data_IF_292229592349
#
_entry.id   IF_292229592349
#
_cell.length_a   1.000
_cell.length_b   1.000
_cell.length_c   1.000
_cell.angle_alpha   90.00
_cell.angle_beta   90.00
_cell.angle_gamma   90.00
#
_symmetry.space_group_name_H-M   'P 1'
#
loop_
_entity.id
_entity.type
_entity.pdbx_description
1 polymer ?
#
# COMPACT_ATOMS: atom_id res chain seq x y z
N UNK A 1 -33.23 8.44 -26.71
CA UNK A 1 -33.52 8.09 -27.83
C UNK A 1 -35.17 7.72 -27.91
N UNK A 2 -35.52 8.03 -29.03
CA UNK A 2 -37.29 7.95 -28.88
C UNK A 2 -37.75 7.35 -30.59
N UNK A 3 -37.30 6.51 -30.97
CA UNK A 3 -37.07 5.13 -31.68
C UNK A 3 -37.75 4.10 -31.01
N UNK A 4 -38.48 3.37 -31.20
CA UNK A 4 -38.63 1.78 -30.51
C UNK A 4 -37.93 0.70 -31.35
N UNK A 5 -37.27 1.19 -32.36
CA UNK A 5 -37.01 0.09 -33.31
C UNK A 5 -35.13 0.59 -33.95
N UNK A 6 -34.52 1.46 -33.29
CA UNK A 6 -33.21 1.50 -33.97
C UNK A 6 -32.04 0.79 -32.88
N UNK A 7 -30.98 1.07 -33.64
CA UNK A 7 -29.64 0.46 -33.31
C UNK A 7 -28.94 1.09 -33.15
N UNK A 8 -28.77 1.45 -31.55
CA UNK A 8 -27.63 1.88 -31.53
C UNK A 8 -26.23 1.44 -31.32
N UNK A 9 -25.21 2.04 -31.95
CA UNK A 9 -23.45 1.49 -31.78
C UNK A 9 -22.71 2.66 -30.96
N UNK A 10 -22.37 1.89 -30.03
CA UNK A 10 -21.09 2.60 -28.81
C UNK A 10 -19.61 2.21 -29.28
N UNK A 11 -19.13 3.81 -29.32
CA UNK A 11 -17.55 3.12 -29.36
C UNK A 11 -16.90 3.78 -27.98
N UNK A 12 -16.27 3.69 -27.60
CA UNK A 12 -15.33 3.26 -26.48
C UNK A 12 -13.54 4.12 -25.97
N UNK A 13 -13.49 5.16 -26.12
CA UNK A 13 -12.07 5.49 -26.15
C UNK A 13 -11.21 6.03 -25.13
N UNK A 14 -10.27 4.80 -24.48
CA UNK A 14 -9.97 4.77 -22.91
C UNK A 14 -9.23 5.42 -22.72
N UNK A 15 -8.40 6.70 -23.42
CA UNK A 15 -7.79 7.75 -23.03
C UNK A 15 -6.01 7.27 -22.95
N UNK A 16 -5.81 6.33 -22.88
CA UNK A 16 -4.54 5.73 -23.04
C UNK A 16 -3.18 5.27 -23.89
N UNK A 17 -4.17 5.59 -25.42
CA UNK A 17 -3.76 5.81 -26.59
C UNK A 17 -3.72 4.31 -27.67
N UNK A 18 -4.32 3.88 -27.06
CA UNK A 18 -4.65 2.44 -27.80
C UNK A 18 -6.23 2.88 -28.26
N UNK A 19 -6.35 1.91 -29.83
CA UNK A 19 -7.57 2.16 -30.43
C UNK A 19 -8.73 1.50 -29.94
N UNK A 20 -9.90 3.21 -30.41
CA UNK A 20 -11.30 3.02 -29.43
C UNK A 20 -11.78 1.54 -30.07
N UNK A 21 -12.60 1.14 -28.69
CA UNK A 21 -13.27 -0.17 -28.42
C UNK A 21 -14.82 -0.38 -28.70
N UNK A 22 -15.28 -0.89 -29.89
CA UNK A 22 -16.74 -1.07 -30.21
C UNK A 22 -17.48 -1.72 -28.69
N UNK A 23 -18.19 -0.93 -28.25
CA UNK A 23 -18.98 -1.26 -26.89
C UNK A 23 -20.80 -1.80 -27.22
N UNK A 24 -21.17 -2.70 -26.10
CA UNK A 24 -22.16 -3.53 -26.06
C UNK A 24 -23.64 -2.78 -26.08
N UNK A 25 -24.51 -1.88 -26.63
CA UNK A 25 -25.48 -1.62 -26.29
C UNK A 25 -26.61 -2.13 -25.73
N UNK A 26 -27.24 -2.09 -24.26
CA UNK A 26 -28.60 -2.90 -24.12
C UNK A 26 -29.62 -1.77 -24.07
N UNK A 27 -31.03 -2.00 -24.23
CA UNK A 27 -31.50 -1.01 -23.83
C UNK A 27 -33.15 -1.56 -22.99
N UNK A 28 -33.53 -0.64 -22.38
CA UNK A 28 -34.96 -1.33 -21.87
C UNK A 28 -36.20 -1.30 -23.28
N UNK A 29 -36.62 -1.93 -23.42
CA UNK A 29 -37.14 -2.18 -24.68
C UNK A 29 -39.22 -2.30 -24.45
N UNK A 30 -39.08 -2.09 -23.42
CA UNK A 30 -40.80 -2.06 -22.42
C UNK A 30 -41.66 -1.66 -22.72
N UNK A 31 -41.41 -0.86 -23.48
CA UNK A 31 -42.97 0.29 -23.64
C UNK A 31 -43.56 0.43 -25.35
N UNK A 32 -44.66 0.77 -25.33
CA UNK A 32 -45.37 0.75 -26.79
C UNK A 32 -45.00 1.38 -27.48
N UNK A 33 -45.12 1.03 -28.53
CA UNK A 33 -45.13 1.97 -29.96
C UNK A 33 -45.55 3.25 -29.96
N UNK A 34 -44.48 4.37 -30.13
CA UNK A 34 -44.75 5.93 -30.01
C UNK A 34 -44.67 6.39 -28.86
N UNK A 35 -43.56 6.17 -27.65
CA UNK A 35 -43.39 6.45 -26.35
C UNK A 35 -42.67 8.04 -27.11
N UNK A 36 -42.85 9.21 -26.30
CA UNK A 36 -42.68 10.14 -26.95
C UNK A 36 -41.26 10.48 -25.59
N UNK A 37 -40.92 9.52 -24.09
CA UNK A 37 -40.00 10.06 -23.60
C UNK A 37 -38.45 9.54 -23.99
N UNK A 38 -36.96 9.88 -24.37
CA UNK A 38 -36.14 9.20 -23.84
C UNK A 38 -36.08 7.80 -22.98
N UNK A 39 -35.58 6.96 -23.83
CA UNK A 39 -35.03 5.84 -22.99
C UNK A 39 -33.92 5.54 -22.15
N UNK A 40 -33.40 5.34 -21.73
CA UNK A 40 -32.10 4.59 -20.32
C UNK A 40 -32.04 3.65 -21.27
N UNK A 41 -30.16 3.39 -21.48
CA UNK A 41 -29.86 1.96 -22.09
C UNK A 41 -28.09 1.70 -20.84
N UNK A 42 -27.78 0.51 -21.34
CA UNK A 42 -26.27 0.27 -20.65
C UNK A 42 -25.61 0.27 -22.05
N UNK A 43 -24.26 0.65 -21.97
CA UNK A 43 -23.38 0.50 -22.52
C UNK A 43 -21.88 -0.37 -21.61
N UNK A 44 -21.78 -1.85 -22.38
CA UNK A 44 -21.27 -2.78 -21.61
C UNK A 44 -19.86 -2.75 -22.19
N UNK A 45 -18.47 -2.70 -21.46
CA UNK A 45 -17.58 -2.88 -22.36
C UNK A 45 -16.04 -2.92 -20.68
N UNK A 46 -15.16 -3.80 -20.79
CA UNK A 46 -13.88 -3.96 -20.33
C UNK A 46 -12.93 -4.38 -21.09
N UNK A 47 -11.49 -3.19 -20.42
CA UNK A 47 -10.53 -2.50 -20.66
C UNK A 47 -9.42 -2.95 -19.78
N UNK A 48 -8.03 -3.13 -19.93
CA UNK A 48 -6.90 -3.35 -19.30
C UNK A 48 -5.92 -2.45 -19.39
N UNK A 49 -5.26 -1.23 -18.69
CA UNK A 49 -4.38 0.28 -18.67
C UNK A 49 -3.31 -0.78 -18.76
N UNK A 50 -2.20 -0.55 -19.41
CA UNK A 50 -1.15 -0.87 -19.57
C UNK A 50 0.10 -0.10 -18.04
N UNK A 51 -0.75 0.98 -17.71
CA UNK A 51 0.06 1.99 -16.24
C UNK A 51 -0.86 2.31 -15.66
N UNK A 52 -0.60 2.87 -14.53
CA UNK A 52 -1.53 3.83 -13.20
C UNK A 52 -1.28 4.83 -14.23
N UNK A 53 -2.11 6.06 -14.25
CA UNK A 53 -2.52 7.04 -14.61
C UNK A 53 -4.18 7.83 -14.56
N UNK A 54 -4.34 9.02 -14.56
CA UNK A 54 -5.39 9.67 -15.03
C UNK A 54 -5.78 9.53 -16.31
N UNK A 55 -6.95 8.77 -16.73
CA UNK A 55 -7.77 8.71 -18.41
C UNK A 55 -8.70 8.97 -18.51
N UNK A 56 -8.70 9.66 -19.58
CA UNK A 56 -10.29 10.35 -19.77
C UNK A 56 -10.90 9.24 -20.83
N UNK A 57 -11.78 8.39 -20.02
CA UNK A 57 -12.53 7.69 -21.29
C UNK A 57 -14.01 8.33 -21.42
N UNK A 58 -13.70 8.39 -22.93
CA UNK A 58 -14.21 8.90 -24.00
C UNK A 58 -15.57 7.67 -24.36
N UNK A 59 -17.11 8.27 -24.26
CA UNK A 59 -18.14 7.29 -24.56
C UNK A 59 -19.44 7.63 -25.81
N UNK A 60 -19.10 7.34 -26.82
CA UNK A 60 -19.68 7.75 -28.16
C UNK A 60 -20.99 6.53 -28.69
N UNK A 61 -22.37 7.43 -28.51
CA UNK A 61 -23.24 6.72 -28.83
C UNK A 61 -23.66 7.08 -30.09
N UNK A 62 -23.82 6.08 -30.80
CA UNK A 62 -24.57 6.74 -32.62
C UNK A 62 -26.30 6.07 -32.88
N UNK A 63 -26.96 6.35 -33.47
CA UNK A 63 -28.01 5.97 -33.79
C UNK A 63 -27.92 5.76 -35.23
N UNK A 64 -28.78 4.44 -35.62
CA UNK A 64 -28.58 3.88 -36.87
C UNK A 64 -29.30 4.60 -38.50
N UNK A 65 -30.38 5.57 -37.19
CA UNK A 65 -30.68 6.61 -38.60
C UNK A 65 -29.91 8.03 -38.68
N UNK A 66 -28.92 8.30 -37.80
CA UNK A 66 -27.78 9.41 -37.91
C UNK A 66 -26.62 8.61 -37.43
N UNK A 67 -26.19 7.77 -38.20
CA UNK A 67 -24.91 7.06 -37.95
C UNK A 67 -23.59 8.46 -37.80
N UNK A 68 -24.01 9.28 -38.74
CA UNK A 68 -22.64 10.69 -38.52
C UNK A 68 -22.82 11.33 -37.68
N UNK A 69 -23.62 11.01 -36.40
CA UNK A 69 -23.73 12.36 -35.25
C UNK A 69 -23.86 11.75 -33.99
N UNK A 70 -22.55 11.15 -33.82
CA UNK A 70 -22.68 10.52 -32.41
C UNK A 70 -22.61 11.43 -30.97
N UNK A 71 -23.18 11.27 -30.24
CA UNK A 71 -23.36 12.00 -29.05
C UNK A 71 -22.26 11.28 -27.93
N UNK A 72 -21.38 12.30 -27.41
CA UNK A 72 -20.47 11.84 -26.52
C UNK A 72 -20.23 12.06 -25.48
N UNK A 73 -20.03 11.81 -24.59
CA UNK A 73 -19.88 11.78 -22.80
C UNK A 73 -18.36 11.14 -22.72
N UNK A 74 -18.05 11.84 -21.40
CA UNK A 74 -16.19 11.94 -20.96
C UNK A 74 -16.57 11.69 -19.32
N UNK A 75 -15.96 10.76 -18.77
CA UNK A 75 -15.68 10.69 -17.28
C UNK A 75 -14.08 10.44 -17.61
N UNK A 76 -13.54 11.20 -16.34
CA UNK A 76 -11.89 10.69 -16.27
C UNK A 76 -12.32 9.46 -14.64
N UNK A 77 -10.99 8.90 -14.87
CA UNK A 77 -10.75 7.43 -14.36
C UNK A 77 -9.11 7.60 -13.81
N UNK A 78 -9.36 6.82 -12.67
CA UNK A 78 -7.94 7.06 -11.64
C UNK A 78 -8.14 5.69 -11.76
N UNK A 79 -6.64 5.08 -12.86
CA UNK A 79 -6.48 3.50 -12.85
C UNK A 79 -4.95 3.65 -11.74
N UNK A 80 -4.77 2.39 -10.85
CA UNK A 80 -4.32 2.46 -10.00
C UNK A 80 -3.94 0.84 -10.30
N UNK A 81 -2.23 0.50 -10.93
CA UNK A 81 -2.29 -1.38 -11.21
C UNK A 81 -2.45 -1.68 -9.41
N UNK A 82 -3.77 -2.58 -9.06
CA UNK A 82 -3.05 -3.42 -8.06
C UNK A 82 -1.43 -4.17 -7.82
N UNK A 83 -1.21 -3.36 -6.48
CA UNK A 83 0.32 -3.50 -5.96
C UNK A 83 1.08 -2.32 -6.26
N UNK A 84 0.38 -1.50 -6.11
CA UNK A 84 2.00 -0.77 -5.85
C UNK A 84 2.65 -1.43 -4.86
N UNK A 85 4.40 -1.68 -4.65
CA UNK A 85 5.39 -2.46 -4.09
C UNK A 85 5.86 -2.10 -2.65
N UNK A 86 4.68 -1.21 -2.09
CA UNK A 86 4.29 -0.49 -1.00
C UNK A 86 5.75 -1.18 0.06
N UNK A 87 6.23 -1.35 0.47
CA UNK A 87 7.18 -1.47 1.83
C UNK A 87 7.13 -0.80 2.59
N UNK A 88 7.11 0.44 2.84
CA UNK A 88 7.14 1.50 4.18
C UNK A 88 5.44 2.50 3.60
N UNK A 89 4.89 2.45 4.80
CA UNK A 89 3.43 2.79 4.69
C UNK A 89 2.60 3.72 5.99
N UNK A 90 2.85 4.75 5.70
CA UNK A 90 1.83 5.55 6.67
C UNK A 90 0.97 5.96 6.88
N UNK A 91 -0.22 5.87 7.69
CA UNK A 91 -1.63 6.56 7.67
C UNK A 91 -2.39 6.01 8.49
N UNK A 92 -3.69 6.70 8.47
CA UNK A 92 -4.50 6.43 9.97
C UNK A 92 -5.53 6.34 8.95
N UNK A 93 -6.25 5.23 10.38
CA UNK A 93 -7.69 4.71 10.09
C UNK A 93 -8.72 5.97 9.24
N UNK A 94 -9.18 5.14 8.11
CA UNK A 94 -10.42 6.79 7.76
C UNK A 94 -11.53 7.46 8.49
N UNK A 95 -11.85 6.30 9.13
CA UNK A 95 -13.07 6.72 10.36
C UNK A 95 -12.44 7.46 11.76
N UNK A 96 -10.97 7.91 11.82
CA UNK A 96 -10.43 8.75 12.51
C UNK A 96 -10.04 9.98 12.10
N UNK A 97 -11.64 10.45 11.59
CA UNK A 97 -11.75 12.04 11.73
C UNK A 97 -11.44 13.01 12.78
N UNK A 98 -11.39 12.95 13.97
CA UNK A 98 -11.34 13.20 15.16
C UNK A 98 -9.89 13.71 15.88
N UNK A 99 -9.15 14.48 14.97
CA UNK A 99 -7.82 14.27 15.44
C UNK A 99 -6.74 13.84 15.40
N UNK A 100 -6.10 12.80 14.88
CA UNK A 100 -5.39 12.19 14.63
C UNK A 100 -4.21 12.62 13.63
N UNK A 101 -2.65 12.59 13.57
CA UNK A 101 -1.97 12.84 12.34
C UNK A 101 -2.58 12.18 10.98
N UNK A 102 -2.40 12.52 9.83
CA UNK A 102 -2.76 11.62 8.81
C UNK A 102 -1.98 10.57 8.54
N UNK A 103 -1.24 10.75 9.35
CA UNK A 103 0.07 9.70 9.43
C UNK A 103 1.18 9.99 8.32
N UNK A 104 1.78 9.18 8.86
CA UNK A 104 3.94 10.07 8.32
C UNK A 104 4.71 9.29 8.17
N UNK A 105 5.37 9.10 7.26
CA UNK A 105 7.08 8.28 6.64
C UNK A 105 7.96 9.49 7.18
N UNK A 106 8.67 9.21 7.95
CA UNK A 106 10.33 9.54 8.31
C UNK A 106 11.03 8.50 8.11
N UNK A 107 11.64 8.74 6.58
CA UNK A 107 13.05 7.91 6.36
C UNK A 107 14.07 9.01 6.47
N UNK A 108 15.45 8.25 7.71
CA UNK A 108 16.56 8.73 7.92
C UNK A 108 17.57 8.49 7.27
N UNK A 109 19.15 8.75 7.27
CA UNK A 109 19.85 8.76 6.12
C UNK A 109 20.80 7.62 6.02
N UNK A 110 20.95 7.50 4.51
CA UNK A 110 22.19 6.22 4.16
C UNK A 110 20.99 5.38 4.40
N UNK A 111 19.46 5.36 4.20
CA UNK A 111 18.86 3.73 3.94
C UNK A 111 18.26 3.65 2.71
N UNK A 112 17.86 2.41 2.46
CA UNK A 112 17.82 1.60 1.38
C UNK A 112 16.39 0.89 0.96
N UNK A 113 15.63 1.80 0.29
CA UNK A 113 14.34 1.33 0.31
C UNK A 113 14.12 0.56 -0.96
N UNK A 114 13.84 -0.94 -1.56
CA UNK A 114 13.45 -2.13 -2.64
C UNK A 114 12.18 -1.89 -1.83
N UNK A 115 11.03 -1.00 -3.25
CA UNK A 115 9.43 -0.84 -2.84
C UNK A 115 9.70 0.63 -2.97
N UNK A 116 8.05 0.50 -2.77
CA UNK A 116 7.57 2.18 -2.78
C UNK A 116 7.66 2.90 -1.82
N UNK A 117 7.50 4.12 -1.32
CA UNK A 117 6.97 4.77 0.14
C UNK A 117 5.92 5.29 0.00
N UNK A 118 4.92 5.26 0.75
CA UNK A 118 3.85 5.98 0.94
C UNK A 118 3.26 6.61 2.06
N UNK A 119 2.82 7.29 2.21
CA UNK A 119 2.03 8.12 3.26
C UNK A 119 0.40 8.84 2.77
N UNK A 120 -0.30 8.47 3.74
CA UNK A 120 -1.39 9.33 3.88
C UNK A 120 -1.12 10.69 3.85
N UNK A 121 -0.53 11.07 4.91
CA UNK A 121 0.18 12.76 5.52
C UNK A 121 1.38 12.66 4.74
N UNK A 122 2.76 13.34 5.59
CA UNK A 122 4.27 13.73 4.65
C UNK A 122 4.89 12.40 4.79
N UNK A 123 5.69 12.45 3.66
CA UNK A 123 6.42 11.38 3.65
C UNK A 123 7.91 12.58 3.32
N UNK A 124 9.30 12.00 4.40
CA UNK A 124 10.42 12.80 4.63
C UNK A 124 11.29 11.74 4.15
N UNK A 125 12.44 12.13 3.50
CA UNK A 125 12.99 11.47 2.84
C UNK A 125 14.54 11.99 3.25
N UNK A 126 15.49 11.53 4.36
CA UNK A 126 16.69 12.50 5.01
C UNK A 126 18.19 12.31 3.71
N UNK A 127 19.14 12.69 3.59
CA UNK A 127 19.82 12.88 2.47
C UNK A 127 20.51 11.38 2.49
N UNK A 128 20.80 11.06 1.17
CA UNK A 128 21.77 9.60 0.90
C UNK A 128 20.40 8.75 0.84
N UNK A 129 19.61 8.84 0.81
CA UNK A 129 17.99 7.64 0.70
C UNK A 129 18.69 7.04 -0.43
N UNK A 130 18.14 6.19 -0.66
CA UNK A 130 17.60 5.46 -2.19
C UNK A 130 16.57 4.50 -1.84
N UNK A 131 15.06 4.90 -2.89
CA UNK A 131 14.37 4.15 -2.99
C UNK A 131 14.17 3.32 -4.23
N UNK A 132 14.23 2.42 -4.67
CA UNK A 132 14.06 1.32 -5.53
C UNK A 132 12.30 1.44 -5.71
N UNK A 133 11.87 2.58 -6.21
CA UNK A 133 10.66 2.87 -6.19
C UNK A 133 9.82 4.15 -6.25
N UNK A 134 8.51 4.43 -6.27
CA UNK A 134 7.69 5.47 -6.55
C UNK A 134 7.42 6.34 -4.87
N UNK A 135 7.46 7.41 -4.38
CA UNK A 135 7.26 8.09 -3.35
C UNK A 135 6.02 8.10 -3.72
N UNK A 136 5.20 8.64 -2.21
CA UNK A 136 3.64 8.87 -2.81
C UNK A 136 3.21 9.65 -1.04
N UNK A 137 2.70 10.91 -1.18
CA UNK A 137 2.13 11.26 -0.35
C UNK A 137 0.87 11.91 -0.81
N UNK A 138 -0.64 10.98 0.12
CA UNK A 138 -1.82 11.39 -0.41
C UNK A 138 -2.51 12.46 -0.44
N UNK A 139 -1.89 13.47 0.95
CA UNK A 139 -2.67 14.33 1.29
C UNK A 139 -1.76 15.45 1.61
N UNK A 140 -0.74 15.22 1.83
CA UNK A 140 0.39 16.23 2.35
C UNK A 140 1.43 16.43 1.69
N UNK A 141 2.83 16.62 1.66
CA UNK A 141 3.74 16.73 1.20
C UNK A 141 4.85 15.61 0.89
N UNK A 142 5.92 15.48 -0.29
CA UNK A 142 6.84 14.73 -0.13
C UNK A 142 8.57 15.30 0.19
N UNK A 143 9.23 15.37 1.14
CA UNK A 143 9.99 15.82 1.46
C UNK A 143 11.78 15.21 0.77
N UNK A 144 12.22 15.01 -0.43
CA UNK A 144 13.53 14.64 -0.47
C UNK A 144 14.56 15.51 -0.53
N UNK A 145 15.29 14.89 0.59
CA UNK A 145 16.70 15.79 0.94
C UNK A 145 17.75 15.57 0.21
N UNK A 146 18.68 16.29 0.14
CA UNK A 146 20.29 16.35 -0.22
C UNK A 146 20.26 14.64 -0.58
N UNK A 147 21.00 14.68 -2.04
CA UNK A 147 21.64 13.13 -2.74
C UNK A 147 20.40 12.20 -2.22
N UNK A 148 19.45 12.63 -2.50
CA UNK A 148 18.36 11.50 -2.60
C UNK A 148 17.71 10.97 -4.03
N UNK A 149 17.97 9.06 -3.79
CA UNK A 149 17.95 8.82 -5.17
C UNK A 149 16.36 7.76 -5.24
N UNK A 150 15.24 8.24 -5.83
CA UNK A 150 14.30 7.64 -6.36
C UNK A 150 14.09 7.46 -7.61
N UNK A 151 13.87 5.87 -7.39
CA UNK A 151 13.81 5.05 -9.13
C UNK A 151 12.62 5.15 -9.50
N UNK A 152 11.69 6.08 -9.10
CA UNK A 152 10.48 5.40 -9.76
C UNK A 152 9.67 7.32 -9.77
N UNK A 153 8.52 7.54 -9.12
CA UNK A 153 8.05 8.90 -9.43
C UNK A 153 8.11 9.42 -7.85
N UNK A 154 8.01 11.15 -7.90
CA UNK A 154 6.85 11.51 -6.90
C UNK A 154 5.77 11.72 -6.72
N UNK A 155 5.24 11.77 -5.97
CA UNK A 155 3.75 12.15 -6.44
C UNK A 155 3.51 12.96 -4.47
N UNK A 156 3.16 13.76 -4.70
CA UNK A 156 2.81 14.60 -3.53
C UNK A 156 1.28 15.46 -3.43
N UNK A 157 0.41 15.36 -2.66
CA UNK A 157 -0.72 15.66 -2.40
C UNK A 157 -0.87 16.95 -2.35
N UNK A 158 0.05 17.92 -1.92
CA UNK A 158 0.32 19.42 -1.94
C UNK A 158 1.60 20.04 -2.78
N UNK A 159 2.79 19.64 -1.98
CA UNK A 159 3.82 20.00 -1.90
C UNK A 159 5.22 18.96 -2.51
N UNK A 160 5.62 18.89 -3.67
CA UNK A 160 6.80 17.99 -3.76
C UNK A 160 8.00 18.87 -3.44
N UNK A 161 8.94 18.45 -2.92
CA UNK A 161 10.33 18.98 -2.93
C UNK A 161 11.22 18.17 -2.75
N UNK A 162 12.22 18.20 -4.41
CA UNK A 162 13.65 17.67 -4.48
C UNK A 162 14.37 18.48 -4.22
N UNK A 163 15.42 18.40 -3.25
CA UNK A 163 16.32 18.86 -2.76
C UNK A 163 17.90 18.64 -3.77
N UNK A 164 18.42 19.93 -3.58
CA UNK A 164 19.63 19.80 -4.51
C UNK A 164 20.31 18.18 -4.53
N UNK A 165 21.41 18.15 -5.78
CA UNK A 165 21.70 16.71 -5.50
C UNK A 165 21.08 15.55 -5.42
N UNK A 166 19.71 15.63 -5.46
CA UNK A 166 18.69 14.57 -5.58
C UNK A 166 18.11 14.15 -7.02
N UNK A 167 17.90 12.42 -7.41
CA UNK A 167 17.76 12.22 -8.50
C UNK A 167 16.44 11.43 -8.41
N UNK A 168 15.21 12.05 -9.28
CA UNK A 168 13.91 11.05 -9.37
C UNK A 168 14.24 11.13 -10.93
N UNK A 169 14.01 9.28 -10.84
CA UNK A 169 13.95 9.02 -12.74
C UNK A 169 12.80 8.91 -13.30
N UNK A 170 11.77 9.10 -12.89
CA UNK A 170 10.42 9.37 -13.23
C UNK A 170 9.96 10.58 -12.93
N UNK A 171 8.56 10.97 -12.79
CA UNK A 171 7.76 12.19 -12.75
C UNK A 171 7.74 12.88 -11.30
N UNK A 172 7.59 14.21 -11.51
CA UNK A 172 6.94 14.92 -10.39
C UNK A 172 5.75 14.92 -10.48
N UNK A 173 5.00 14.84 -9.59
CA UNK A 173 3.75 15.55 -9.32
C UNK A 173 3.07 16.25 -8.55
N UNK A 174 2.62 17.47 -8.16
CA UNK A 174 2.53 17.85 -7.16
C UNK A 174 1.11 18.71 -7.25
N UNK A 175 0.22 19.06 -5.93
CA UNK A 175 -0.95 19.22 -6.05
C UNK A 175 -1.31 20.67 -5.85
N UNK A 176 -0.16 20.87 -5.06
CA UNK A 176 0.08 22.86 -5.13
C UNK A 176 1.28 23.22 -6.43
N UNK A 177 2.55 22.40 -5.97
CA UNK A 177 3.87 22.49 -6.64
C UNK A 177 4.71 22.01 -6.31
N UNK A 178 5.66 22.16 -7.58
CA UNK A 178 7.08 21.08 -7.05
C UNK A 178 8.03 22.09 -6.96
N UNK A 179 9.07 22.14 -6.25
CA UNK A 179 9.97 22.89 -5.44
C UNK A 179 11.64 21.54 -6.08
N UNK A 180 12.09 21.77 -7.41
CA UNK A 180 12.99 21.47 -7.71
C UNK A 180 14.30 22.30 -7.20
N UNK A 181 14.83 21.65 -6.45
CA UNK A 181 16.63 22.73 -6.27
C UNK A 181 17.30 22.52 -7.92
N UNK A 182 18.39 23.72 -8.37
CA UNK A 182 18.65 23.64 -9.36
C UNK A 182 19.64 22.49 -9.93
N UNK A 183 20.53 21.87 -8.88
CA UNK A 183 21.00 20.58 -8.93
C UNK A 183 20.33 19.55 -8.66
N UNK A 184 19.39 19.21 -8.62
CA UNK A 184 18.53 18.44 -8.32
C UNK A 184 18.14 17.98 -10.03
N UNK A 185 17.90 16.50 -10.15
CA UNK A 185 17.40 16.15 -11.59
C UNK A 185 16.20 15.22 -11.51
N UNK A 186 15.21 15.57 -12.79
CA UNK A 186 14.23 14.94 -12.68
C UNK A 186 14.32 14.24 -14.33
N UNK A 187 14.25 12.87 -14.53
CA UNK A 187 14.14 12.25 -15.23
C UNK A 187 12.85 12.31 -16.17
N UNK A 188 11.66 12.60 -15.57
CA UNK A 188 10.62 12.73 -16.38
C UNK A 188 10.10 14.19 -16.51
N UNK A 189 8.32 14.73 -16.52
CA UNK A 189 8.06 15.74 -16.28
C UNK A 189 8.10 16.05 -14.85
N UNK A 190 7.24 17.34 -15.09
CA UNK A 190 7.09 18.24 -13.87
C UNK A 190 5.59 18.82 -13.70
N UNK A 191 4.50 18.47 -13.16
CA UNK A 191 3.22 18.48 -12.86
C UNK A 191 2.78 19.18 -11.51
N UNK A 192 1.92 19.77 -12.01
CA UNK A 192 1.86 21.35 -10.85
C UNK A 192 0.04 20.87 -10.65
N UNK A 193 -0.73 21.39 -9.63
CA UNK A 193 -2.33 21.37 -9.63
C UNK A 193 -3.07 19.96 -9.66
N UNK A 194 -4.27 21.13 -8.62
CA UNK A 194 -5.25 19.76 -8.27
C UNK A 194 -5.21 18.36 -9.06
N UNK A 195 -4.87 18.20 -10.13
CA UNK A 195 -5.14 17.67 -11.21
C UNK A 195 -3.80 16.51 -11.67
N UNK A 196 -3.04 16.94 -10.60
CA UNK A 196 -1.16 16.46 -11.03
C UNK A 196 -1.74 14.95 -10.51
N UNK A 197 -2.36 15.41 -8.63
CA UNK A 197 -2.18 14.30 -8.23
C UNK A 197 -3.14 12.34 -8.56
N UNK A 198 -2.53 11.88 -8.74
CA UNK A 198 -3.27 10.57 -8.86
C UNK A 198 -3.48 10.20 -7.43
N UNK A 199 -4.37 10.14 -6.30
CA UNK A 199 -4.40 10.02 -5.74
C UNK A 199 -4.40 8.12 -5.48
N UNK A 200 -3.57 7.40 -5.12
CA UNK A 200 -4.05 5.91 -4.93
C UNK A 200 -5.17 5.82 -3.73
N UNK A 201 -6.33 5.71 -3.76
CA UNK A 201 -6.96 4.92 -2.57
C UNK A 201 -6.05 3.93 -2.10
N UNK A 202 -5.72 4.39 -1.12
CA UNK A 202 -5.27 3.10 -0.12
C UNK A 202 -6.20 2.86 1.55
N UNK A 203 -6.78 2.00 0.74
CA UNK A 203 -7.88 1.59 2.07
C UNK A 203 -6.74 0.58 3.35
N UNK A 204 -7.46 1.07 4.44
CA UNK A 204 -6.82 0.72 5.84
C UNK A 204 -7.32 -0.29 5.94
N UNK A 205 -6.29 -1.52 6.90
CA UNK A 205 -6.99 -2.69 7.65
C UNK A 205 -7.66 -2.27 9.17
N UNK A 206 -8.81 -2.65 9.41
CA UNK A 206 -9.19 -2.77 10.61
C UNK A 206 -9.10 -4.15 10.40
N UNK A 207 -8.23 -4.43 11.96
CA UNK A 207 -7.53 -5.51 12.64
C UNK A 207 -8.57 -5.99 13.96
N UNK A 208 -9.43 -6.82 14.50
CA UNK A 208 -10.13 -6.77 15.72
C UNK A 208 -8.92 -7.38 15.80
N UNK A 209 -8.10 -6.83 17.43
CA UNK A 209 -7.33 -7.18 17.88
C UNK A 209 -8.02 -8.47 19.22
N UNK A 210 -7.69 -9.42 19.40
CA UNK A 210 -8.08 -9.99 20.56
C UNK A 210 -8.02 -10.11 22.09
N UNK A 211 -9.01 -10.31 22.85
CA UNK A 211 -9.00 -9.35 24.00
C UNK A 211 -9.05 -10.62 25.62
N UNK A 212 -8.84 -11.95 24.80
CA UNK A 212 -8.47 -12.78 26.26
C UNK A 212 -6.59 -13.10 25.94
N UNK A 213 -6.30 -13.09 27.20
CA UNK A 213 -4.72 -13.66 27.18
C UNK A 213 -4.73 -14.50 28.62
N UNK A 214 -3.71 -15.78 28.76
CA UNK A 214 -3.29 -16.20 29.72
C UNK A 214 -2.29 -15.18 30.17
N UNK A 215 -1.49 -16.13 31.22
CA UNK A 215 -0.52 -15.89 32.36
C UNK A 215 0.98 -15.13 31.66
N UNK A 216 1.43 -14.82 32.20
CA UNK A 216 2.35 -14.11 31.54
C UNK A 216 3.49 -14.62 31.88
N UNK A 217 4.49 -14.76 30.30
CA UNK A 217 5.97 -15.72 30.57
C UNK A 217 6.95 -14.68 30.60
N UNK A 218 8.25 -14.66 31.28
CA UNK A 218 9.17 -14.38 31.68
C UNK A 218 10.30 -15.22 31.57
N UNK A 219 11.18 -15.39 30.57
CA UNK A 219 12.49 -15.87 30.18
C UNK A 219 14.14 -15.32 30.54
N UNK A 220 14.62 -15.55 31.15
CA UNK A 220 16.38 -14.84 30.79
C UNK A 220 17.28 -16.30 30.83
N UNK A 221 18.24 -16.21 29.98
CA UNK A 221 19.57 -17.27 29.69
C UNK A 221 18.68 -18.42 28.97
N UNK A 222 17.63 -18.66 28.54
CA UNK A 222 17.23 -20.04 27.94
C UNK A 222 16.16 -19.66 27.49
N UNK A 223 16.17 -20.54 25.99
CA UNK A 223 15.32 -20.87 25.17
C UNK A 223 13.93 -20.79 25.32
N UNK A 224 13.31 -20.61 24.64
CA UNK A 224 11.71 -20.42 25.57
C UNK A 224 10.69 -20.83 23.62
N UNK A 225 10.37 -21.65 24.17
CA UNK A 225 9.38 -22.33 22.29
C UNK A 225 7.68 -21.91 23.25
N UNK A 226 7.25 -21.75 22.26
CA UNK A 226 5.60 -21.80 22.35
C UNK A 226 4.45 -21.99 21.33
N UNK A 227 3.72 -22.95 21.87
CA UNK A 227 3.01 -23.13 20.91
C UNK A 227 2.05 -22.39 20.07
N UNK A 228 1.51 -22.78 19.02
CA UNK A 228 0.06 -21.33 18.95
C UNK A 228 -0.70 -21.24 20.23
N UNK A 229 -1.35 -20.36 20.68
CA UNK A 229 -2.51 -20.27 21.59
C UNK A 229 -1.90 -18.49 22.13
N UNK A 230 -2.56 -18.10 23.22
CA UNK A 230 -3.09 -16.53 23.79
C UNK A 230 -1.56 -16.74 24.60
N UNK A 231 -1.23 -15.33 25.14
CA UNK A 231 -0.68 -15.75 26.28
C UNK A 231 -0.47 -13.85 26.50
N UNK A 232 -0.12 -13.52 27.85
CA UNK A 232 -0.59 -11.99 28.61
C UNK A 232 1.08 -11.31 27.72
N UNK A 233 1.82 -10.58 29.08
CA UNK A 233 3.18 -9.97 28.70
C UNK A 233 4.01 -11.65 28.52
N UNK A 234 4.78 -11.61 27.34
CA UNK A 234 5.89 -12.02 26.88
C UNK A 234 7.19 -11.92 27.03
N UNK A 235 8.11 -12.00 27.65
CA UNK A 235 9.53 -11.13 27.92
C UNK A 235 10.71 -12.63 27.44
N UNK A 236 11.53 -12.08 27.04
CA UNK A 236 12.72 -13.37 26.58
C UNK A 236 13.82 -12.43 26.13
N UNK A 237 14.95 -12.27 27.59
CA UNK A 237 16.64 -11.85 27.89
C UNK A 237 17.56 -12.98 27.79
N UNK A 238 18.74 -12.32 26.49
CA UNK A 238 19.75 -13.33 26.39
C UNK A 238 19.42 -14.52 26.21
N UNK A 239 18.17 -15.18 25.43
CA UNK A 239 18.21 -16.29 25.26
C UNK A 239 17.71 -16.63 23.50
N UNK A 240 16.47 -17.35 23.77
CA UNK A 240 15.68 -17.49 21.98
C UNK A 240 14.46 -17.57 22.15
N UNK A 241 13.87 -17.34 21.41
CA UNK A 241 12.11 -17.62 20.86
C UNK A 241 12.39 -18.40 20.27
N UNK A 242 11.46 -18.94 20.09
CA UNK A 242 10.98 -20.18 18.98
C UNK A 242 9.71 -20.10 18.86
N UNK A 243 8.82 -19.74 17.96
CA UNK A 243 7.34 -19.89 17.11
C UNK A 243 7.20 -20.60 15.62
N UNK A 244 6.73 -21.61 16.01
CA UNK A 244 6.57 -22.23 14.48
C UNK A 244 5.56 -21.79 14.04
N UNK A 245 4.66 -21.82 12.80
CA UNK A 245 3.83 -21.86 12.24
C UNK A 245 2.20 -21.98 12.87
N UNK A 246 1.35 -20.78 12.49
CA UNK A 246 0.10 -20.76 13.58
C UNK A 246 -0.41 -19.73 13.88
N UNK A 247 -0.99 -19.33 14.73
CA UNK A 247 -1.53 -18.40 14.77
C UNK A 247 -1.38 -18.34 16.39
N UNK A 248 -0.69 -16.77 16.89
CA UNK A 248 -0.20 -16.34 18.23
C UNK A 248 -0.96 -14.76 18.81
N UNK A 249 -1.11 -15.40 20.05
CA UNK A 249 -1.53 -13.46 20.23
C UNK A 249 -0.94 -13.55 21.66
N UNK A 250 -0.48 -12.13 22.05
CA UNK A 250 0.13 -11.57 22.93
C UNK A 250 -0.53 -10.10 23.68
N UNK A 251 -0.69 -9.99 24.57
CA UNK A 251 -0.71 -8.93 25.53
C UNK A 251 0.39 -7.44 24.86
N UNK A 252 1.80 -7.77 25.46
CA UNK A 252 2.90 -7.73 24.55
C UNK A 252 4.03 -8.34 24.76
N UNK A 253 4.82 -8.25 23.58
CA UNK A 253 5.81 -9.17 23.25
C UNK A 253 7.29 -8.47 23.06
N UNK A 254 8.58 -9.10 24.36
CA UNK A 254 9.43 -8.61 24.54
C UNK A 254 11.04 -8.89 24.19
N UNK A 255 11.94 -8.74 23.19
CA UNK A 255 12.89 -9.90 23.42
C UNK A 255 14.17 -8.83 23.81
N UNK A 256 15.08 -8.99 24.47
CA UNK A 256 16.21 -7.96 24.91
C UNK A 256 17.88 -9.07 25.09
N UNK A 257 18.21 -8.51 23.22
CA UNK A 257 19.05 -9.66 23.44
C UNK A 257 19.00 -11.18 23.21
N UNK A 258 17.94 -11.60 22.50
CA UNK A 258 17.42 -12.74 22.39
C UNK A 258 17.12 -12.81 20.77
N UNK A 259 17.76 -14.48 20.19
CA UNK A 259 17.36 -14.59 19.11
C UNK A 259 15.56 -14.91 18.69
N UNK A 260 15.10 -14.38 17.34
CA UNK A 260 13.78 -15.07 16.86
C UNK A 260 13.90 -15.92 16.10
N UNK A 261 13.92 -17.29 16.56
CA UNK A 261 13.44 -18.52 15.52
C UNK A 261 12.15 -18.42 15.60
N UNK A 262 11.90 -18.54 13.71
CA UNK A 262 10.67 -18.95 13.35
C UNK A 262 10.24 -20.23 12.15
N UNK A 263 9.58 -21.10 12.30
CA UNK A 263 9.63 -22.49 11.92
C UNK A 263 8.33 -22.29 11.15
N UNK A 264 8.22 -22.50 9.53
CA UNK A 264 7.43 -22.73 9.20
C UNK A 264 6.27 -24.15 8.14
N UNK A 265 7.63 -24.88 8.72
CA UNK A 265 7.11 -26.46 8.28
C UNK A 265 7.31 -27.41 9.38
N UNK A 266 7.16 -26.98 10.63
CA UNK A 266 6.84 -27.80 12.23
C UNK A 266 7.18 -29.24 12.02
N UNK A 267 5.86 -29.51 10.95
CA UNK A 267 5.77 -31.13 10.58
C UNK A 267 6.95 -31.71 9.74
N UNK A 268 7.63 -30.86 8.93
CA UNK A 268 8.22 -31.53 7.95
C UNK A 268 7.88 -32.05 6.54
N UNK A 269 6.93 -32.07 5.97
CA UNK A 269 6.05 -32.14 5.31
C UNK A 269 6.69 -31.39 3.81
N UNK A 270 7.16 -30.53 3.65
CA UNK A 270 7.72 -29.76 2.45
C UNK A 270 6.66 -28.37 2.03
N UNK A 271 5.80 -28.23 3.58
CA UNK A 271 5.03 -27.22 3.05
C UNK A 271 4.92 -26.00 3.74
N UNK A 272 5.47 -24.82 3.45
CA UNK A 272 5.16 -23.85 4.38
C UNK A 272 3.98 -23.27 5.03
N UNK A 273 3.51 -23.23 6.32
CA UNK A 273 2.23 -22.68 6.94
C UNK A 273 2.57 -21.19 7.15
N UNK A 274 1.54 -20.19 7.88
CA UNK A 274 1.75 -19.33 7.76
C UNK A 274 2.01 -18.82 9.45
N UNK A 275 3.11 -18.09 10.20
CA UNK A 275 3.42 -17.54 11.26
C UNK A 275 2.06 -16.26 11.00
N UNK A 276 0.78 -16.26 11.99
CA UNK A 276 0.07 -15.04 12.36
C UNK A 276 0.27 -14.85 13.97
N UNK A 277 0.83 -13.26 13.94
CA UNK A 277 1.36 -12.94 15.71
C UNK A 277 0.55 -12.12 15.62
N UNK A 278 -0.59 -11.97 16.65
CA UNK A 278 -1.35 -10.45 16.89
C UNK A 278 -0.81 -10.30 18.72
N UNK A 279 -0.27 -8.50 18.50
CA UNK A 279 0.16 -8.34 19.78
C UNK A 279 -1.22 -6.77 19.74
N UNK A 280 -1.58 -6.91 21.40
CA UNK A 280 -2.33 -5.85 21.58
C UNK A 280 -1.63 -4.92 21.73
N UNK A 281 -0.39 -4.54 22.58
CA UNK A 281 -0.26 -3.53 23.06
C UNK A 281 1.25 -2.94 22.34
N UNK A 282 1.97 -3.67 23.13
CA UNK A 282 3.59 -3.02 22.21
C UNK A 282 4.36 -4.85 21.67
N UNK A 283 4.76 -4.72 20.68
CA UNK A 283 6.03 -5.45 20.10
C UNK A 283 7.58 -4.38 20.61
N UNK A 284 8.29 -5.17 20.60
CA UNK A 284 9.81 -4.93 21.14
C UNK A 284 10.99 -6.03 20.54
N UNK A 285 11.23 -6.14 19.51
CA UNK A 285 12.22 -6.90 19.54
C UNK A 285 13.44 -6.32 19.38
N UNK A 286 14.66 -7.23 19.95
CA UNK A 286 15.58 -6.85 19.92
C UNK A 286 16.90 -8.32 19.89
N UNK A 287 17.06 -7.79 18.54
CA UNK A 287 18.21 -9.49 18.45
C UNK A 287 17.45 -9.97 16.81
N UNK A 288 18.12 -11.12 16.32
CA UNK A 288 17.87 -10.82 15.01
C UNK A 288 16.51 -12.18 14.79
N UNK A 289 15.87 -12.36 13.72
CA UNK A 289 14.90 -13.36 13.16
C UNK A 289 15.54 -14.28 12.07
N UNK A 290 15.47 -15.16 12.41
CA UNK A 290 15.32 -16.32 11.12
C UNK A 290 14.83 -17.56 11.26
N UNK A 291 14.35 -17.80 9.66
CA UNK A 291 13.88 -18.56 9.45
C UNK A 291 14.26 -19.55 9.48
N UNK A 292 13.93 -21.00 10.10
CA UNK A 292 15.06 -21.88 10.55
C UNK A 292 14.50 -23.05 9.68
N UNK A 293 12.85 -23.39 8.98
CA UNK A 293 12.35 -23.99 8.31
C UNK A 293 13.25 -24.47 6.98
N UNK A 294 13.13 -24.89 6.05
CA UNK A 294 13.85 -25.67 4.91
C UNK A 294 12.94 -24.87 3.40
N UNK A 295 11.59 -24.82 4.06
CA UNK A 295 11.06 -24.14 3.21
C UNK A 295 9.93 -23.08 3.77
N UNK A 296 9.65 -22.05 3.25
CA UNK A 296 8.92 -20.58 3.53
C UNK A 296 10.33 -19.85 2.97
N UNK A 297 9.70 -18.39 3.72
CA UNK A 297 9.99 -17.13 3.36
C UNK A 297 9.63 -16.09 4.07
N UNK A 298 9.79 -14.91 4.33
CA UNK A 298 9.49 -13.73 4.90
C UNK A 298 7.92 -13.58 4.21
N UNK A 299 7.44 -14.00 3.30
CA UNK A 299 6.04 -13.72 2.66
C UNK A 299 4.99 -14.48 3.84
N UNK A 300 5.50 -15.44 4.56
CA UNK A 300 4.65 -16.37 5.71
C UNK A 300 4.49 -16.03 7.04
N UNK A 301 5.19 -14.46 7.22
CA UNK A 301 5.24 -13.88 8.39
C UNK A 301 4.81 -12.83 8.64
N UNK A 302 3.40 -12.73 9.57
CA UNK A 302 2.48 -11.37 9.61
C UNK A 302 2.96 -11.10 11.38
N UNK A 303 3.01 -10.00 11.78
CA UNK A 303 3.08 -9.37 12.85
C UNK A 303 1.68 -8.12 12.33
N UNK A 304 0.84 -8.50 13.50
CA UNK A 304 -0.82 -7.22 13.71
C UNK A 304 -0.35 -6.49 15.01
N UNK A 305 0.18 -5.79 15.12
CA UNK A 305 0.28 -4.77 16.75
C UNK A 305 -0.28 -3.46 16.61
N UNK A 306 -1.10 -3.72 18.21
CA UNK A 306 -1.94 -2.35 18.15
C UNK A 306 -1.67 -0.84 18.36
N UNK A 307 -0.57 -0.55 19.07
CA UNK A 307 -0.01 0.65 19.57
C UNK A 307 1.17 0.69 19.30
N UNK A 308 2.23 0.06 19.34
CA UNK A 308 3.80 0.05 19.12
C UNK A 308 4.45 -0.90 18.51
N UNK A 309 5.23 -0.98 17.20
CA UNK A 309 6.13 -1.77 16.97
C UNK A 309 7.41 -1.15 16.98
N UNK A 310 8.29 -1.30 17.77
CA UNK A 310 9.88 -1.11 17.88
C UNK A 310 10.54 -1.99 17.40
N UNK A 311 11.05 -2.15 16.23
CA UNK A 311 12.45 -3.08 15.83
C UNK A 311 13.39 -3.00 15.90
N UNK A 312 14.09 -3.04 17.45
CA UNK A 312 15.37 -2.42 17.63
C UNK A 312 16.55 -3.16 16.73
N UNK A 313 17.67 -2.91 17.01
CA UNK A 313 19.22 -3.20 16.18
C UNK A 313 19.16 -4.54 16.08
N UNK A 314 19.04 -5.14 14.78
CA UNK A 314 19.20 -6.30 14.53
C UNK A 314 19.74 -6.65 13.30
N UNK A 315 20.42 -7.66 12.78
CA UNK A 315 21.29 -8.12 11.49
C UNK A 315 19.88 -8.50 10.09
N UNK A 316 18.71 -8.59 11.04
CA UNK A 316 17.72 -9.22 10.53
C UNK A 316 16.49 -9.43 10.84
N UNK A 317 15.38 -8.46 10.67
CA UNK A 317 14.07 -9.03 10.50
C UNK A 317 12.82 -9.55 9.44
N UNK A 318 12.29 -10.32 9.49
CA UNK A 318 11.62 -11.20 8.11
C UNK A 318 9.74 -11.07 9.06
N UNK A 319 9.13 -10.74 8.03
CA UNK A 319 7.62 -10.52 7.76
C UNK A 319 7.11 -8.85 7.32
N UNK A 320 5.66 -9.04 7.36
CA UNK A 320 5.14 -7.49 7.10
C UNK A 320 4.72 -7.22 8.98
N UNK A 321 5.29 -6.41 9.26
CA UNK A 321 4.35 -5.78 10.30
C UNK A 321 2.93 -4.42 10.35
N UNK A 322 2.41 -5.06 10.96
CA UNK A 322 1.14 -3.81 10.51
C UNK A 322 0.30 -3.41 12.02
N UNK A 323 0.71 -2.12 11.97
CA UNK A 323 0.38 -1.18 13.14
C UNK A 323 -0.50 -0.14 13.25
N UNK A 324 -1.51 -0.51 12.84
CA UNK A 324 -3.00 0.13 11.82
C UNK A 324 -2.85 1.65 12.81
N UNK A 325 -2.90 1.45 14.00
CA UNK A 325 -3.53 2.93 14.87
C UNK A 325 -1.92 3.75 15.57
N UNK A 326 -1.00 2.59 14.92
CA UNK A 326 0.02 2.76 16.05
C UNK A 326 1.32 3.60 15.18
N UNK A 327 2.02 3.38 16.31
CA UNK A 327 3.56 3.42 15.68
C UNK A 327 4.85 2.15 15.34
N UNK A 328 5.73 1.78 14.23
CA UNK A 328 6.42 1.38 13.64
C UNK A 328 7.45 2.08 13.62
N UNK A 329 8.48 1.59 14.25
CA UNK A 329 10.13 2.60 14.48
C UNK A 329 11.16 1.32 13.92
N UNK A 330 11.76 1.23 13.43
CA UNK A 330 12.84 0.54 12.30
C UNK A 330 14.26 1.22 12.97
N UNK A 331 15.02 0.85 13.63
CA UNK A 331 16.44 1.59 14.71
C UNK A 331 17.75 1.19 13.51
N UNK A 332 18.30 2.15 13.42
CA UNK A 332 19.51 2.43 12.91
C UNK A 332 20.26 0.99 12.78
N UNK A 333 21.09 0.72 11.46
CA UNK A 333 21.55 -0.36 10.88
C UNK A 333 20.92 -1.61 11.15
N UNK A 334 19.71 -1.71 10.60
CA UNK A 334 18.96 -2.90 10.71
C UNK A 334 18.66 -3.20 9.52
N UNK A 335 17.95 -4.23 9.14
CA UNK A 335 17.63 -5.14 8.08
C UNK A 335 15.83 -5.43 8.11
N UNK A 336 14.96 -5.44 7.23
CA UNK A 336 13.89 -5.63 7.32
C UNK A 336 14.01 -6.67 5.71
N UNK A 337 13.84 -7.87 5.89
CA UNK A 337 13.07 -8.26 4.44
C UNK A 337 11.72 -8.43 4.72
N UNK A 338 10.27 -7.71 4.25
CA UNK A 338 9.19 -8.00 4.50
C UNK A 338 8.39 -6.54 4.32
N UNK A 339 7.62 -6.15 5.15
CA UNK A 339 6.95 -4.87 4.92
C UNK A 339 6.66 -4.38 6.10
N UNK A 340 6.41 -2.63 6.49
CA UNK A 340 5.81 -1.73 7.35
C UNK A 340 4.77 -0.85 7.18
N UNK A 341 3.82 -1.01 8.04
CA UNK A 341 2.38 -0.65 7.81
C UNK A 341 1.76 0.03 8.87
N UNK A 342 1.99 1.22 9.24
CA UNK A 342 1.58 1.65 10.66
C UNK A 342 0.88 2.92 10.58
N UNK A 343 0.33 3.92 11.50
CA UNK A 343 0.29 5.00 11.44
C UNK A 343 1.32 6.13 11.11
N UNK A 344 2.24 5.64 11.83
CA UNK A 344 3.33 6.68 11.59
C UNK A 344 4.22 5.45 11.70
N UNK A 345 5.53 5.97 10.30
CA UNK A 345 6.83 4.71 10.26
C UNK A 345 7.85 6.05 10.50
N UNK A 346 9.12 5.42 11.50
CA UNK A 346 10.20 6.53 11.57
C UNK A 346 10.97 4.76 11.31
N UNK A 347 12.05 4.95 10.21
CA UNK A 347 12.93 4.33 9.86
C UNK A 347 14.53 4.93 10.08
N UNK A 348 15.20 4.81 10.78
CA UNK A 348 16.56 5.55 11.52
C UNK A 348 17.72 5.38 10.42
N UNK A 349 19.27 5.44 10.68
CA UNK A 349 19.49 5.78 9.23
C UNK A 349 20.32 4.57 9.62
N UNK A 350 21.15 4.14 7.96
CA UNK A 350 21.50 2.93 7.82
C UNK A 350 20.46 1.59 7.31
N UNK A 351 19.03 1.87 7.59
CA UNK A 351 18.06 0.58 7.87
C UNK A 351 17.72 0.28 6.25
N UNK A 352 17.99 -0.91 5.79
CA UNK A 352 17.67 -1.42 4.94
C UNK A 352 16.23 -2.43 4.91
N UNK A 353 15.06 -2.09 3.71
CA UNK A 353 14.01 -2.92 3.91
C UNK A 353 14.21 -3.19 2.14
N UNK A 354 13.84 -4.81 2.11
CA UNK A 354 14.07 -5.47 0.77
C UNK A 354 12.11 -5.81 1.00
N UNK A 355 11.48 -5.96 0.12
CA UNK A 355 10.26 -5.99 -0.15
C UNK A 355 9.96 -7.09 -0.69
N UNK A 356 9.21 -8.30 0.23
CA UNK A 356 9.00 -9.40 0.71
C UNK A 356 7.39 -9.38 1.76
N UNK A 357 6.01 -8.76 1.51
CA UNK A 357 4.94 -8.65 2.23
C UNK A 357 4.63 -10.02 2.71
N UNK A 358 3.66 -10.34 3.80
CA UNK A 358 3.35 -11.37 4.16
C UNK A 358 2.11 -11.57 3.26
N UNK A 359 1.96 -13.01 2.53
CA UNK A 359 0.82 -13.33 1.72
C UNK A 359 -0.34 -13.29 2.26
N UNK A 360 -0.68 -13.65 3.83
CA UNK A 360 -1.56 -13.62 4.20
C UNK A 360 -1.93 -11.85 4.51
N UNK A 361 -1.45 -11.02 4.93
CA UNK A 361 -1.48 -9.32 4.68
C UNK A 361 -2.31 -9.33 3.25
N UNK A 362 -2.64 -10.06 2.47
CA UNK A 362 -3.30 -10.08 1.03
C UNK A 362 -4.95 -10.34 0.66
N UNK A 363 -4.92 -11.55 1.67
CA UNK A 363 -6.39 -12.18 1.52
C UNK A 363 -7.46 -11.29 2.49
N UNK A 364 -7.55 -10.35 3.25
CA UNK A 364 -7.81 -9.41 3.78
C UNK A 364 -7.76 -8.20 3.87
N UNK A 365 -6.69 -7.49 3.42
CA UNK A 365 -5.94 -6.61 4.02
C UNK A 365 -5.92 -5.23 2.31
N UNK A 366 -6.58 -5.79 1.09
CA UNK A 366 -7.26 -4.30 0.10
C UNK A 366 -8.04 -4.75 -0.92
N UNK A 367 -9.18 -4.41 -0.02
CA UNK A 367 -10.10 -4.48 -1.83
C UNK A 367 -10.14 -3.53 -2.81
N UNK A 368 -9.97 -3.95 -3.71
CA UNK A 368 -9.71 -2.69 -4.91
C UNK A 368 -11.78 -2.04 -4.51
N UNK A 369 -11.48 -0.82 -4.31
CA UNK A 369 -12.46 -0.26 -4.56
C UNK A 369 -13.03 0.53 -5.77
N UNK A 370 -13.63 -0.37 -6.76
CA UNK A 370 -13.82 0.41 -8.20
C UNK A 370 -15.18 1.02 -7.70
N UNK A 371 -14.81 2.70 -7.90
CA UNK A 371 -16.09 4.00 -7.86
C UNK A 371 -16.40 3.57 -9.42
N UNK A 372 -18.03 2.92 -9.51
CA UNK A 372 -18.02 3.37 -10.77
C UNK A 372 -19.15 4.57 -10.40
N UNK A 373 -18.68 5.65 -11.19
CA UNK A 373 -19.21 6.67 -11.31
C UNK A 373 -20.19 6.24 -12.45
N UNK A 374 -21.81 6.28 -12.07
CA UNK A 374 -22.98 6.36 -13.16
C UNK A 374 -22.55 7.20 -14.20
N UNK A 375 -22.40 6.99 -15.47
CA UNK A 375 -22.52 7.44 -16.55
C UNK A 375 -24.94 7.80 -16.62
N UNK A 376 -25.02 8.93 -16.60
CA UNK A 376 -25.95 9.59 -16.95
C UNK A 376 -26.29 9.29 -18.87
N UNK A 377 -26.60 8.66 -19.50
CA UNK A 377 -26.98 8.41 -20.91
C UNK A 377 -27.81 9.31 -21.15
#
# INVERSE_FOLDING_TARGET
DLGTLDSLTARVWWGDGTAPEPGIVTQDWSSPVGALEGRNGTVDLSHTYPYPGIYTVTVCVADDDQPDVPVCDSLRMTIVHGFVKMAVFGGAHPEDASGHSPGKVDIHKESMIDGWVGATGEVRLAKGIEVDGSVISVTDRVKVYDTGIIAGDVVAGTVAYVKKHSSVAGDVHAGDRAKVDDDATVGGGIYEGPDASPYPEVTWVDADLPTESKDKVKVKRAPLVLPPATYGDVKVQYGSLELSSGTYRFDDLSTHRADFYVDLDPDGDGVAEPLVVWVRDKLDLEGSMTITSAVGDASGVLFIVGDKAELKKAEAYVGTFLVPDGKARIDKDSTLVGAVYAADVDVEDRVSVTYLPAREAFVEVFVPVIVPGAIPI
#
